data_IF_793303138820
#
_entry.id   IF_793303138820
#
_cell.length_a   1.000
_cell.length_b   1.000
_cell.length_c   1.000
_cell.angle_alpha   90.00
_cell.angle_beta   90.00
_cell.angle_gamma   90.00
#
_symmetry.space_group_name_H-M   'P 1'
#
loop_
_entity.id
_entity.type
_entity.pdbx_description
1 polymer ?
#
# COMPACT_ATOMS: atom_id res chain seq x y z
N UNK A 1 -9.13 8.71 2.03
CA UNK A 1 -10.18 8.05 1.35
C UNK A 1 -10.29 7.94 0.37
N UNK A 2 -9.84 7.48 -0.61
CA UNK A 2 -9.79 7.27 -1.85
C UNK A 2 -9.63 6.19 -2.10
N UNK A 3 -8.72 5.24 -1.68
CA UNK A 3 -9.34 3.63 -0.91
C UNK A 3 -9.66 3.09 -1.35
N UNK A 4 -10.76 3.29 0.19
CA UNK A 4 -12.01 3.06 0.20
C UNK A 4 -13.36 3.33 -0.57
N UNK A 5 -13.12 4.44 -1.46
CA UNK A 5 -14.29 4.84 -2.48
C UNK A 5 -13.77 3.85 -3.52
N UNK A 6 -12.47 3.71 -4.24
CA UNK A 6 -12.36 3.45 -5.26
C UNK A 6 -11.70 1.64 -5.19
N UNK A 7 -11.53 1.19 -3.82
CA UNK A 7 -10.76 -0.21 -4.25
C UNK A 7 -11.92 -1.30 -3.71
N UNK A 8 -12.68 -2.28 -4.81
CA UNK A 8 -13.46 -3.40 -3.98
C UNK A 8 -12.86 -4.19 -2.61
N UNK A 9 -13.81 -3.45 -1.72
CA UNK A 9 -13.51 -4.38 -0.69
C UNK A 9 -14.87 -5.21 -0.81
N UNK A 10 -14.29 -6.59 -0.81
CA UNK A 10 -15.67 -7.05 -0.91
C UNK A 10 -16.07 -8.34 0.30
N UNK A 11 -14.58 -8.88 1.05
CA UNK A 11 -14.69 -9.53 2.61
C UNK A 11 -14.07 -8.78 3.56
N UNK A 12 -14.83 -9.67 4.56
CA UNK A 12 -14.35 -9.05 6.11
C UNK A 12 -12.52 -9.42 6.35
N UNK A 13 -12.09 -8.39 7.11
CA UNK A 13 -10.75 -8.37 7.29
C UNK A 13 -9.53 -8.00 5.96
N UNK A 14 -10.06 -7.32 5.41
CA UNK A 14 -9.74 -6.67 4.21
C UNK A 14 -9.27 -5.22 3.90
N UNK A 15 -9.97 -4.56 5.35
CA UNK A 15 -9.01 -3.17 5.03
C UNK A 15 -8.76 -2.93 6.42
N UNK A 16 -7.44 -2.82 6.07
CA UNK A 16 -6.55 -2.46 7.73
C UNK A 16 -6.12 -0.96 7.75
N UNK A 17 -7.56 0.07 8.42
CA UNK A 17 -6.88 1.45 8.41
C UNK A 17 -6.98 1.85 9.82
N UNK A 18 -6.54 2.99 10.41
CA UNK A 18 -6.84 3.45 12.03
C UNK A 18 -7.91 4.68 11.31
N UNK A 19 -9.37 4.28 11.86
CA UNK A 19 -10.45 4.94 11.61
C UNK A 19 -11.06 6.06 12.58
N UNK A 20 -10.76 5.48 14.08
CA UNK A 20 -11.00 6.36 15.26
C UNK A 20 -9.84 7.98 15.63
N UNK A 21 -8.57 7.09 15.51
CA UNK A 21 -7.39 7.99 15.82
C UNK A 21 -6.77 8.23 14.80
N UNK A 22 -6.93 7.91 13.18
CA UNK A 22 -6.77 8.75 12.34
C UNK A 22 -5.02 8.66 12.29
N UNK A 23 -4.53 7.91 12.80
CA UNK A 23 -2.98 7.58 13.44
C UNK A 23 -2.41 7.44 11.83
N UNK A 24 -1.78 8.67 11.36
CA UNK A 24 -0.37 8.63 10.16
C UNK A 24 0.61 7.51 10.46
N UNK A 25 1.46 7.22 9.35
CA UNK A 25 2.13 5.57 10.32
C UNK A 25 1.63 4.52 9.89
N UNK A 26 0.56 4.61 10.24
CA UNK A 26 -0.36 2.78 10.81
C UNK A 26 0.18 2.06 8.99
N UNK A 27 0.25 1.79 8.12
CA UNK A 27 0.12 1.68 7.08
C UNK A 27 0.77 0.93 6.62
N UNK A 28 2.45 0.65 6.94
CA UNK A 28 3.49 -0.09 6.78
C UNK A 28 3.95 -1.18 7.74
N UNK A 29 3.41 -0.33 8.86
CA UNK A 29 3.64 -1.40 10.32
C UNK A 29 2.18 -2.82 10.44
N UNK A 30 1.25 -1.94 9.55
CA UNK A 30 -0.10 -2.76 9.87
C UNK A 30 0.32 -4.29 8.45
N UNK A 31 0.55 -3.49 7.38
CA UNK A 31 0.39 -4.09 6.45
C UNK A 31 2.10 -5.49 6.46
N UNK A 32 2.80 -5.22 7.33
CA UNK A 32 3.77 -6.33 8.16
C UNK A 32 3.11 -7.34 8.80
N UNK A 33 2.05 -6.93 9.86
CA UNK A 33 1.72 -7.56 10.22
C UNK A 33 0.83 -8.46 9.21
N UNK A 34 0.10 -7.99 8.76
CA UNK A 34 -0.90 -8.63 7.87
C UNK A 34 -0.25 -9.93 7.06
N UNK A 35 1.03 -9.53 6.60
CA UNK A 35 1.85 -10.21 5.93
C UNK A 35 2.32 -11.57 6.54
N UNK A 36 2.78 -11.50 8.10
CA UNK A 36 3.11 -12.35 8.44
C UNK A 36 1.98 -13.51 8.64
N UNK A 37 1.14 -12.79 9.32
CA UNK A 37 -0.30 -13.29 9.62
C UNK A 37 -0.88 -14.37 8.70
N UNK A 38 -0.56 -13.76 7.09
CA UNK A 38 -0.93 -14.53 6.16
C UNK A 38 -0.72 -14.64 4.83
N UNK A 39 0.84 -15.57 4.70
CA UNK A 39 2.15 -15.73 3.93
C UNK A 39 1.31 -15.92 2.45
N UNK A 40 0.11 -16.49 2.27
CA UNK A 40 0.06 -17.03 1.18
C UNK A 40 -0.96 -15.64 0.58
N UNK A 41 -1.96 -14.75 1.09
CA UNK A 41 -1.70 -13.64 0.71
C UNK A 41 -1.46 -12.34 0.46
N UNK A 42 -1.84 -11.83 -1.19
CA UNK A 42 -0.88 -10.48 -1.31
C UNK A 42 -1.61 -9.46 -0.65
N UNK A 43 -0.81 -8.63 -0.14
CA UNK A 43 -1.00 -7.88 0.92
C UNK A 43 -0.45 -6.22 -0.06
N UNK A 44 -1.65 -5.29 0.01
CA UNK A 44 -0.98 -3.82 -0.45
C UNK A 44 -1.23 -3.05 0.26
N UNK A 45 -0.28 -2.13 0.91
CA UNK A 45 -0.12 -1.17 1.36
C UNK A 45 -0.56 0.55 0.82
N UNK A 46 -1.89 1.23 0.79
CA UNK A 46 -1.61 2.64 0.52
C UNK A 46 -1.19 3.34 1.49
N UNK A 47 -0.45 4.10 1.37
CA UNK A 47 0.28 5.24 1.86
C UNK A 47 0.60 6.45 1.08
N UNK A 48 0.12 7.36 1.92
CA UNK A 48 0.86 8.79 1.64
C UNK A 48 2.14 8.84 1.82
N UNK A 49 2.65 9.77 1.06
CA UNK A 49 4.53 9.73 1.37
C UNK A 49 4.49 10.24 2.62
N UNK A 50 3.97 11.58 3.52
CA UNK A 50 4.36 11.78 4.37
C UNK A 50 4.22 10.89 5.51
N UNK A 51 2.62 9.49 5.67
CA UNK A 51 2.43 9.21 6.16
C UNK A 51 3.17 7.56 6.44
N UNK A 52 3.94 7.53 5.00
CA UNK A 52 5.21 5.95 4.63
C UNK A 52 6.73 6.92 5.34
N UNK A 53 6.88 7.99 5.39
CA UNK A 53 7.95 8.60 6.04
C UNK A 53 8.14 8.23 7.67
N UNK A 54 7.10 8.40 8.26
CA UNK A 54 7.02 8.27 9.66
C UNK A 54 7.34 7.23 10.10
N UNK A 55 7.48 5.60 9.23
CA UNK A 55 7.60 4.44 9.84
C UNK A 55 8.44 3.68 8.77
N UNK A 56 9.10 4.48 7.51
CA UNK A 56 9.39 4.37 6.78
C UNK A 56 10.92 2.80 6.83
N UNK A 57 11.01 3.19 8.27
CA UNK A 57 12.06 2.17 8.70
C UNK A 57 12.02 0.80 8.99
N UNK A 58 10.50 0.50 8.70
CA UNK A 58 9.68 -1.11 8.88
C UNK A 58 10.12 -1.34 7.68
N UNK A 59 10.71 -0.77 6.77
CA UNK A 59 11.13 -1.65 5.05
C UNK A 59 12.11 -2.41 5.80
N UNK A 60 13.20 -2.16 6.63
CA UNK A 60 14.57 -3.40 7.15
C UNK A 60 13.53 -4.70 7.74
N UNK A 61 12.30 -4.03 8.53
CA UNK A 61 11.99 -5.64 9.07
C UNK A 61 11.42 -6.17 7.83
N UNK A 62 10.47 -5.70 6.98
CA UNK A 62 10.10 -6.49 6.16
C UNK A 62 10.70 -7.22 5.34
N UNK A 63 12.12 -6.73 4.75
CA UNK A 63 13.15 -7.30 3.96
C UNK A 63 13.56 -8.12 4.89
N UNK A 64 14.40 -8.50 6.13
CA UNK A 64 14.50 -9.47 7.15
C UNK A 64 13.85 -10.04 6.95
N UNK A 65 12.41 -10.41 7.04
CA UNK A 65 11.37 -11.09 7.09
C UNK A 65 10.71 -11.92 5.20
N UNK A 66 11.27 -11.53 4.84
CA UNK A 66 11.41 -11.86 3.16
C UNK A 66 9.83 -11.46 3.05
N UNK A 67 9.02 -10.59 3.74
CA UNK A 67 7.37 -10.56 2.96
C UNK A 67 7.13 -9.49 1.53
N UNK A 68 6.44 -10.40 1.26
CA UNK A 68 5.62 -9.43 -0.13
C UNK A 68 5.20 -8.74 0.36
N UNK A 69 5.44 -7.36 0.80
CA UNK A 69 4.32 -5.78 0.87
C UNK A 69 4.58 -5.34 -0.31
N UNK A 70 3.67 -4.84 -1.09
CA UNK A 70 3.51 -4.20 -2.05
C UNK A 70 2.76 -2.79 -1.86
N UNK A 71 4.29 -1.51 -1.55
CA UNK A 71 3.01 0.03 -1.34
C UNK A 71 3.06 0.40 -2.19
N UNK A 72 1.46 1.07 -2.41
CA UNK A 72 0.95 2.30 -3.05
C UNK A 72 1.26 3.23 -2.70
N UNK A 73 2.13 4.01 -2.92
CA UNK A 73 2.44 5.52 -2.71
C UNK A 73 1.46 6.22 -3.55
N UNK A 74 0.86 6.99 -2.70
CA UNK A 74 0.31 8.16 -3.34
C UNK A 74 1.11 9.43 -3.04
N UNK A 75 2.00 10.02 -3.95
CA UNK A 75 2.99 11.20 -3.64
C UNK A 75 1.97 12.17 -4.02
N UNK A 76 2.05 13.38 -2.98
CA UNK A 76 1.48 14.49 -3.33
C UNK A 76 2.83 15.50 -2.98
N UNK A 77 3.09 15.81 -4.64
CA UNK A 77 4.51 16.71 -4.82
C UNK A 77 4.65 18.34 -4.48
N UNK A 78 3.46 18.68 -3.87
CA UNK A 78 3.12 20.08 -3.42
C UNK A 78 2.53 20.14 -2.42
N UNK A 79 2.67 20.12 -1.22
CA UNK A 79 1.71 21.08 0.63
C UNK A 79 0.53 21.69 0.13
N UNK A 80 0.02 21.73 -1.16
CA UNK A 80 -1.13 22.33 -1.76
C UNK A 80 -2.00 21.69 -2.20
N UNK A 81 -3.53 21.69 -1.54
CA UNK A 81 -4.72 21.27 -1.78
C UNK A 81 -5.17 21.22 -3.40
N UNK A 82 -4.77 20.64 -3.80
CA UNK A 82 -4.66 20.57 -5.72
C UNK A 82 -3.33 19.88 -6.57
N UNK A 83 -2.67 19.04 -6.09
CA UNK A 83 -1.84 18.73 -6.90
C UNK A 83 -2.03 17.02 -6.77
N UNK A 84 -1.78 16.14 -8.51
CA UNK A 84 -2.22 15.11 -8.83
C UNK A 84 -0.70 13.94 -8.00
N UNK A 85 -1.95 13.37 -7.34
CA UNK A 85 -1.28 11.98 -6.85
C UNK A 85 -0.48 11.18 -7.74
N UNK A 86 1.50 11.36 -7.41
CA UNK A 86 1.88 10.86 -8.50
C UNK A 86 1.91 9.33 -7.95
N UNK A 87 1.76 8.32 -9.18
CA UNK A 87 1.62 7.05 -7.44
C UNK A 87 2.94 6.32 -8.27
N UNK A 88 3.53 5.66 -6.73
CA UNK A 88 4.67 4.37 -6.70
C UNK A 88 4.54 3.16 -6.31
N UNK A 89 4.93 2.33 -7.07
CA UNK A 89 4.64 0.98 -6.44
C UNK A 89 6.05 0.57 -5.93
N UNK A 90 6.00 0.36 -4.41
CA UNK A 90 7.22 -0.29 -4.03
C UNK A 90 6.83 -1.45 -3.48
N UNK A 91 8.21 -2.21 -3.69
CA UNK A 91 8.26 -3.63 -3.49
C UNK A 91 9.32 -3.81 -2.09
N UNK A 92 9.16 -4.55 -1.07
CA UNK A 92 9.70 -4.58 0.30
C UNK A 92 11.21 -5.09 -0.20
N UNK A 93 10.96 -6.05 -1.25
CA UNK A 93 11.84 -7.43 -1.54
C UNK A 93 12.79 -6.73 -2.75
N UNK A 94 13.08 -6.05 -3.35
CA UNK A 94 13.53 -4.71 -4.15
C UNK A 94 13.11 -3.59 -4.24
N UNK A 95 13.81 -2.53 -4.11
CA UNK A 95 13.90 -1.29 -4.46
C UNK A 95 13.51 -0.94 -6.22
N UNK A 96 12.81 -1.38 -7.03
CA UNK A 96 12.54 -1.46 -7.91
C UNK A 96 11.81 -0.13 -8.01
N UNK A 97 12.27 1.14 -9.24
CA UNK A 97 11.96 2.44 -9.21
C UNK A 97 11.21 2.24 -10.47
N UNK A 98 10.17 3.06 -11.00
CA UNK A 98 9.59 3.43 -11.72
C UNK A 98 7.90 2.73 -12.54
N UNK A 99 7.12 3.28 -12.74
CA UNK A 99 5.97 3.51 -14.05
C UNK A 99 5.47 4.70 -13.62
N UNK A 100 5.55 5.75 -15.04
CA UNK A 100 4.42 7.09 -15.14
C UNK A 100 3.41 5.95 -15.43
N UNK A 101 2.46 6.17 -15.58
CA UNK A 101 0.78 6.69 -16.34
C UNK A 101 -0.24 5.91 -15.37
N UNK A 102 -1.62 6.39 -14.85
CA UNK A 102 -2.91 6.29 -14.09
C UNK A 102 -3.65 5.10 -15.00
N UNK A 103 -3.04 4.51 -16.24
CA UNK A 103 -3.74 3.39 -16.62
C UNK A 103 -3.27 1.82 -15.94
N UNK A 104 -1.91 1.86 -15.89
CA UNK A 104 -1.46 0.74 -15.12
C UNK A 104 -2.46 0.01 -14.46
N UNK A 105 -2.19 0.97 -13.02
CA UNK A 105 -2.76 0.87 -11.89
C UNK A 105 -4.63 -0.08 -12.04
N UNK A 106 -4.74 0.47 -12.94
CA UNK A 106 -6.32 -0.13 -12.96
C UNK A 106 -5.92 -1.69 -13.79
N UNK A 107 -5.48 -1.34 -14.68
CA UNK A 107 -4.58 -2.78 -15.63
C UNK A 107 -4.31 -4.02 -14.50
N UNK A 108 -3.50 -3.34 -13.32
CA UNK A 108 -2.79 -4.61 -12.53
C UNK A 108 -4.21 -4.40 -11.18
N UNK A 109 -5.03 -3.48 -10.83
CA UNK A 109 -5.94 -4.08 -10.31
C UNK A 109 -6.96 -5.19 -10.99
N UNK A 110 -7.07 -5.14 -12.08
CA UNK A 110 -7.42 -6.20 -12.84
C UNK A 110 -6.87 -7.55 -12.40
N UNK A 111 -5.37 -7.64 -12.75
CA UNK A 111 -4.84 -8.98 -12.24
C UNK A 111 -4.59 -9.28 -11.05
N UNK A 112 -4.90 -8.21 -10.03
CA UNK A 112 -5.11 -8.39 -8.72
C UNK A 112 -6.52 -9.14 -8.92
N UNK A 113 -7.46 -8.83 -9.13
CA UNK A 113 -8.97 -9.46 -9.48
C UNK A 113 -8.48 -11.24 -9.90
N UNK A 114 -7.67 -11.15 -10.27
CA UNK A 114 -7.53 -12.53 -11.25
C UNK A 114 -6.42 -13.37 -10.69
N UNK A 115 -5.78 -12.79 -9.39
CA UNK A 115 -4.92 -13.54 -8.54
C UNK A 115 -4.88 -13.85 -7.23
N UNK A 116 -4.29 -14.59 -6.05
CA UNK A 116 -4.20 -14.88 -5.06
C UNK A 116 -5.13 -13.83 -4.44
N UNK A 117 -5.82 -14.32 -2.86
CA UNK A 117 -6.88 -13.59 -2.24
C UNK A 117 -5.80 -12.59 -1.45
N UNK A 118 -5.98 -11.06 -1.42
CA UNK A 118 -5.59 -9.88 -0.96
C UNK A 118 -6.07 -9.36 0.28
N UNK A 119 -5.58 -8.97 1.24
CA UNK A 119 -5.50 -8.44 2.13
C UNK A 119 -5.56 -6.98 2.12
#
# INVERSE_FOLDING_TARGET
MWTAQAYPLNRPRQWLTSGGLGTMGFGLPAAIGAALANPDRKVLCFSGDGSLMMNIQEMATASENQLDVKIILMNKRSAGAGASATESVLRARRFCRHLSGQNQLYADCRRIRASKPVI
#
